data_IF_718180074888
#
_entry.id   IF_718180074888
#
_cell.length_a   1.000
_cell.length_b   1.000
_cell.length_c   1.000
_cell.angle_alpha   90.00
_cell.angle_beta   90.00
_cell.angle_gamma   90.00
#
_symmetry.space_group_name_H-M   'P 1'
#
loop_
_entity.id
_entity.type
_entity.pdbx_description
1 polymer ?
#
# COMPACT_ATOMS: atom_id res chain seq x y z
N UNK A 1 -8.41 37.61 7.22
CA UNK A 1 -8.43 36.11 6.85
C UNK A 1 -6.40 35.75 7.60
N UNK A 2 -7.29 34.35 8.73
CA UNK A 2 -5.61 33.96 9.19
C UNK A 2 -4.33 33.10 8.49
N UNK A 3 -3.14 33.38 8.51
CA UNK A 3 -2.48 32.83 7.51
C UNK A 3 -2.46 32.06 7.94
N UNK A 4 -2.30 31.32 9.39
CA UNK A 4 -2.21 30.16 9.76
C UNK A 4 -3.04 29.22 9.79
N UNK A 5 -4.07 29.10 9.71
CA UNK A 5 -4.82 28.06 8.81
C UNK A 5 -4.31 27.36 7.50
N UNK A 6 -3.92 27.85 6.26
CA UNK A 6 -3.20 27.36 5.55
C UNK A 6 -2.35 26.46 5.39
N UNK A 7 -1.64 27.35 6.25
CA UNK A 7 0.18 26.12 6.57
C UNK A 7 -0.25 25.29 7.21
N UNK A 8 -1.32 25.26 8.15
CA UNK A 8 -1.73 23.73 8.88
C UNK A 8 -2.38 22.94 7.87
N UNK A 9 -3.11 23.37 6.59
CA UNK A 9 -3.49 22.36 5.47
C UNK A 9 -2.72 21.76 4.78
N UNK A 10 -1.47 22.93 4.45
CA UNK A 10 -0.43 21.76 3.89
C UNK A 10 0.63 21.06 4.69
N UNK A 11 0.77 21.00 5.45
CA UNK A 11 1.72 19.95 6.33
C UNK A 11 0.78 18.58 6.20
N UNK A 12 -0.69 18.74 6.62
CA UNK A 12 -1.87 17.65 6.79
C UNK A 12 -1.99 16.78 5.25
N UNK A 13 -1.51 17.38 4.21
CA UNK A 13 -1.23 16.62 2.68
C UNK A 13 0.23 15.85 2.58
N UNK A 14 1.23 16.21 3.43
CA UNK A 14 2.53 15.23 3.88
C UNK A 14 2.33 14.08 4.12
N UNK A 15 1.04 13.64 5.42
CA UNK A 15 1.47 12.70 6.45
C UNK A 15 0.42 11.86 6.18
N UNK A 16 0.95 10.67 5.71
CA UNK A 16 -0.02 9.80 6.04
C UNK A 16 0.02 10.18 7.61
N UNK A 17 -1.22 9.60 8.19
CA UNK A 17 -1.37 9.97 9.68
C UNK A 17 0.10 10.39 10.81
N UNK A 18 0.64 11.38 10.73
CA UNK A 18 1.85 10.93 11.53
C UNK A 18 1.30 11.24 12.88
N UNK A 19 1.16 10.35 13.66
CA UNK A 19 1.10 9.64 14.67
C UNK A 19 2.33 10.24 15.65
N UNK A 20 2.50 11.32 16.18
CA UNK A 20 3.15 12.49 17.33
C UNK A 20 4.41 11.92 17.43
N UNK A 21 5.31 12.79 15.59
CA UNK A 21 6.77 11.99 16.21
C UNK A 21 7.36 12.96 17.24
N UNK A 22 8.06 12.59 18.19
CA UNK A 22 9.15 13.51 19.30
C UNK A 22 9.90 14.26 18.70
N UNK A 23 9.69 15.19 18.77
CA UNK A 23 10.81 16.84 18.51
C UNK A 23 12.19 16.35 19.54
N UNK A 24 13.35 15.96 18.48
CA UNK A 24 14.29 15.44 19.51
C UNK A 24 15.50 16.80 19.49
N UNK A 25 15.22 17.63 18.53
CA UNK A 25 15.75 18.87 18.64
C UNK A 25 15.35 19.95 17.11
N UNK A 26 15.08 20.93 18.28
CA UNK A 26 14.64 22.33 17.39
C UNK A 26 15.58 23.50 17.83
N UNK A 27 15.90 24.49 16.28
CA UNK A 27 16.66 25.85 16.69
C UNK A 27 15.80 26.53 16.03
N UNK A 28 16.16 27.94 15.44
CA UNK A 28 15.42 28.69 14.93
C UNK A 28 15.38 28.80 13.44
N UNK A 29 15.87 27.21 13.11
CA UNK A 29 16.10 26.88 11.44
C UNK A 29 15.61 25.51 11.26
N UNK A 30 16.16 25.17 12.12
CA UNK A 30 16.50 23.53 12.01
C UNK A 30 15.46 22.76 12.86
N UNK A 31 14.97 21.38 12.47
CA UNK A 31 14.02 20.34 13.28
C UNK A 31 14.51 18.81 13.38
N UNK A 32 14.22 18.37 13.85
CA UNK A 32 14.70 17.01 13.88
C UNK A 32 13.49 16.24 14.98
N UNK A 33 12.92 15.39 14.17
CA UNK A 33 11.74 14.60 14.75
C UNK A 33 12.56 13.12 14.42
N UNK A 34 11.43 12.43 15.16
CA UNK A 34 11.69 10.93 15.52
C UNK A 34 10.28 10.27 15.61
N UNK A 35 9.63 9.33 14.82
CA UNK A 35 8.41 8.89 14.50
C UNK A 35 8.31 6.91 14.53
N UNK A 36 7.10 6.61 14.61
CA UNK A 36 7.04 5.14 14.13
C UNK A 36 6.44 4.40 14.92
N UNK A 37 5.90 3.51 14.99
CA UNK A 37 5.53 2.56 16.14
C UNK A 37 6.54 1.03 15.76
N UNK A 38 5.97 0.60 16.91
CA UNK A 38 6.07 -0.85 17.55
C UNK A 38 4.63 -1.46 17.22
N UNK A 39 4.59 -2.75 16.68
CA UNK A 39 3.44 -2.93 16.23
C UNK A 39 3.38 -4.90 16.55
N UNK A 40 3.33 -5.87 17.91
CA UNK A 40 2.92 -6.93 17.84
C UNK A 40 1.92 -7.80 17.91
N UNK A 41 1.73 -8.88 17.43
CA UNK A 41 0.35 -9.43 17.15
C UNK A 41 0.38 -10.98 17.49
N UNK A 42 -0.71 -11.81 17.79
CA UNK A 42 -0.78 -13.54 17.92
C UNK A 42 -1.70 -13.35 16.71
N UNK A 43 -1.53 -13.98 15.76
CA UNK A 43 -2.71 -14.20 15.04
C UNK A 43 -2.76 -15.94 14.36
N UNK A 44 -4.03 -16.43 14.16
CA UNK A 44 -4.79 -17.22 13.98
C UNK A 44 -4.99 -17.80 12.39
N UNK A 45 -4.29 -18.38 11.40
CA UNK A 45 -4.89 -18.11 10.02
C UNK A 45 -4.07 -19.33 9.56
N UNK A 46 -4.93 -20.41 8.39
CA UNK A 46 -4.59 -21.62 7.78
C UNK A 46 -3.75 -22.26 8.29
N UNK A 47 -4.68 -22.34 9.38
CA UNK A 47 -4.56 -23.32 10.68
C UNK A 47 -3.65 -23.78 11.67
N UNK A 48 -2.70 -22.26 11.65
CA UNK A 48 -1.43 -21.95 12.36
C UNK A 48 -2.00 -20.99 13.10
N UNK A 49 -0.80 -20.95 14.40
CA UNK A 49 -1.36 -19.83 14.96
C UNK A 49 0.81 -19.03 15.57
N UNK A 50 0.72 -17.98 15.18
CA UNK A 50 2.50 -17.20 15.59
C UNK A 50 1.89 -15.95 16.14
N UNK A 51 3.37 -15.43 16.63
CA UNK A 51 3.44 -13.97 16.71
C UNK A 51 4.25 -13.86 15.95
N UNK A 52 3.56 -12.64 15.54
CA UNK A 52 3.96 -11.97 14.01
C UNK A 52 4.36 -10.43 13.77
N UNK A 53 5.50 -10.02 13.35
CA UNK A 53 5.38 -8.20 12.95
C UNK A 53 4.08 -7.51 12.48
N UNK A 54 3.66 -6.49 12.96
CA UNK A 54 2.55 -5.41 12.18
C UNK A 54 3.25 -4.41 11.74
N UNK A 55 4.23 -4.93 10.61
CA UNK A 55 4.94 -3.81 9.92
C UNK A 55 5.16 -2.83 10.73
N UNK A 56 6.01 -2.86 11.96
CA UNK A 56 6.83 -2.00 13.07
C UNK A 56 7.52 -1.39 11.81
N UNK A 57 7.72 -0.19 12.55
CA UNK A 57 8.44 1.39 11.56
C UNK A 57 9.25 1.91 12.11
N UNK A 58 10.21 2.79 11.86
CA UNK A 58 11.19 3.75 13.05
C UNK A 58 11.04 5.18 11.89
N UNK A 59 11.23 6.27 11.88
CA UNK A 59 11.07 7.19 10.99
C UNK A 59 11.51 8.69 11.52
N UNK A 60 12.30 9.27 11.09
CA UNK A 60 13.42 10.30 11.17
C UNK A 60 13.04 11.68 10.21
N UNK A 61 12.47 12.86 10.70
CA UNK A 61 12.25 13.88 9.89
C UNK A 61 13.11 14.47 9.97
N UNK A 62 13.91 15.52 9.08
CA UNK A 62 14.46 16.71 8.83
C UNK A 62 14.15 18.11 8.07
N UNK A 63 14.16 19.47 8.65
CA UNK A 63 13.54 20.22 8.38
C UNK A 63 14.03 21.62 8.57
N UNK A 64 14.61 22.37 7.63
CA UNK A 64 14.99 23.51 7.56
C UNK A 64 14.33 24.66 6.78
N UNK A 65 14.09 25.83 7.58
CA UNK A 65 13.70 26.93 7.25
C UNK A 65 14.67 27.59 6.26
N UNK A 66 14.33 28.11 4.82
CA UNK A 66 15.10 29.19 4.14
C UNK A 66 14.57 30.33 3.95
N UNK A 67 15.38 30.90 3.19
CA UNK A 67 14.85 32.54 2.88
C UNK A 67 13.68 32.37 1.54
N UNK A 68 12.73 32.88 2.31
CA UNK A 68 11.49 34.14 1.19
C UNK A 68 10.59 32.74 1.52
N UNK A 69 10.24 32.10 2.43
CA UNK A 69 9.18 30.92 2.96
C UNK A 69 9.41 29.61 2.42
N UNK A 70 10.73 29.24 2.17
CA UNK A 70 10.98 28.29 1.26
C UNK A 70 11.48 27.17 2.67
N UNK A 71 11.29 25.60 2.71
CA UNK A 71 11.64 25.07 3.39
C UNK A 71 12.02 23.59 3.39
N UNK A 72 13.58 23.84 3.27
CA UNK A 72 14.02 22.55 2.78
C UNK A 72 13.40 20.95 3.72
N UNK A 73 13.17 19.83 3.58
CA UNK A 73 12.91 18.66 4.32
C UNK A 73 13.77 17.41 3.29
N UNK A 74 13.88 16.14 4.99
CA UNK A 74 13.95 14.76 4.19
C UNK A 74 13.64 14.07 5.18
N UNK A 75 12.68 12.87 4.82
CA UNK A 75 12.22 11.98 5.37
C UNK A 75 12.88 10.28 5.31
N UNK A 76 13.35 10.08 6.00
CA UNK A 76 13.58 8.38 6.24
C UNK A 76 13.08 7.54 6.93
N UNK A 77 12.76 6.34 6.33
CA UNK A 77 11.57 5.45 7.36
C UNK A 77 12.28 3.57 6.67
N UNK A 78 12.71 3.34 8.08
CA UNK A 78 12.93 1.59 7.95
C UNK A 78 11.54 0.95 8.75
N UNK A 79 11.29 -0.22 8.16
CA UNK A 79 10.59 -1.27 8.65
C UNK A 79 11.67 -1.89 9.83
N UNK A 80 10.48 -2.25 11.06
CA UNK A 80 11.78 -3.18 11.99
C UNK A 80 11.00 -4.30 12.25
N UNK A 81 11.93 -5.20 12.40
CA UNK A 81 11.00 -6.62 12.78
C UNK A 81 11.40 -6.86 14.14
N UNK A 82 10.97 -7.10 15.30
CA UNK A 82 11.03 -7.17 16.41
C UNK A 82 10.98 -8.72 16.85
N UNK A 83 10.21 -8.92 16.05
CA UNK A 83 9.95 -10.84 16.19
C UNK A 83 10.41 -11.95 15.48
N UNK A 84 11.59 -11.35 14.85
CA UNK A 84 11.85 -12.67 13.56
C UNK A 84 11.09 -12.66 12.52
N UNK A 85 11.65 -14.05 11.53
CA UNK A 85 11.07 -15.10 10.87
C UNK A 85 9.34 -15.01 10.77
N UNK A 86 8.30 -15.31 9.88
CA UNK A 86 7.04 -15.94 9.75
C UNK A 86 6.89 -16.60 8.50
N UNK A 87 6.43 -17.68 9.23
CA UNK A 87 5.89 -18.53 8.00
C UNK A 87 4.67 -18.44 7.64
N UNK A 88 3.65 -17.63 8.30
CA UNK A 88 2.25 -17.06 7.75
C UNK A 88 2.64 -15.71 6.77
N UNK A 89 2.03 -16.03 5.69
CA UNK A 89 2.05 -15.14 4.79
C UNK A 89 0.38 -14.36 4.95
N UNK A 90 0.00 -13.63 5.64
CA UNK A 90 -1.40 -13.24 5.85
C UNK A 90 -2.28 -12.22 5.14
N UNK A 91 -1.04 -11.46 4.52
CA UNK A 91 -1.57 -10.60 3.40
C UNK A 91 -0.51 -10.43 1.96
N UNK A 92 -1.03 -9.33 1.03
CA UNK A 92 0.01 -9.46 0.19
C UNK A 92 1.09 -8.28 0.39
N UNK A 93 1.60 -8.17 1.68
CA UNK A 93 2.64 -7.30 2.32
C UNK A 93 3.78 -7.87 2.53
N UNK A 94 4.99 -7.83 2.14
CA UNK A 94 5.67 -8.84 2.31
C UNK A 94 6.79 -8.16 3.57
N UNK A 95 6.26 -6.79 4.70
CA UNK A 95 6.96 -7.06 5.90
C UNK A 95 6.33 -7.72 6.81
N UNK A 96 5.28 -8.41 6.69
CA UNK A 96 5.23 -9.25 7.43
C UNK A 96 5.76 -10.22 7.84
N UNK A 97 6.71 -10.84 6.60
CA UNK A 97 7.48 -11.74 6.38
C UNK A 97 9.13 -11.94 6.31
N UNK A 98 9.39 -10.69 6.39
CA UNK A 98 10.93 -9.91 6.40
C UNK A 98 11.69 -10.73 7.30
N UNK A 99 12.68 -11.21 6.97
CA UNK A 99 13.94 -11.51 7.80
C UNK A 99 15.05 -10.45 8.84
N UNK A 100 15.06 -9.42 7.61
CA UNK A 100 16.03 -8.72 8.56
C UNK A 100 15.12 -7.59 9.54
N UNK A 101 16.03 -7.41 10.32
CA UNK A 101 15.68 -6.61 11.31
C UNK A 101 15.58 -5.24 11.20
N UNK A 102 16.23 -4.57 10.10
CA UNK A 102 15.91 -2.74 9.23
C UNK A 102 16.14 -3.27 7.15
N UNK A 103 14.23 -3.18 7.23
CA UNK A 103 14.78 -2.55 5.72
C UNK A 103 14.08 -1.45 5.68
N UNK A 104 14.15 -1.08 3.96
CA UNK A 104 13.97 0.39 3.45
C UNK A 104 12.54 0.25 3.16
N UNK A 105 11.76 1.20 3.49
CA UNK A 105 10.61 1.77 3.34
C UNK A 105 10.37 2.86 2.63
N UNK A 106 10.61 4.30 3.34
CA UNK A 106 11.25 5.61 2.68
C UNK A 106 12.52 6.39 2.83
N UNK A 107 12.27 6.91 1.29
CA UNK A 107 13.70 7.84 1.64
C UNK A 107 13.69 9.09 0.79
N UNK A 108 12.98 10.08 1.15
CA UNK A 108 12.90 11.08 0.29
C UNK A 108 13.65 12.80 0.90
N UNK A 109 13.67 13.65 -0.22
CA UNK A 109 14.13 14.90 0.45
C UNK A 109 13.22 15.93 -1.00
N UNK A 110 13.11 16.98 -0.32
CA UNK A 110 12.38 17.84 -0.95
C UNK A 110 12.32 19.50 -0.37
N UNK A 111 11.65 20.34 -1.21
CA UNK A 111 11.70 21.55 -1.00
C UNK A 111 9.87 21.94 -0.98
N UNK A 112 9.31 22.85 -0.14
CA UNK A 112 8.25 23.09 0.05
C UNK A 112 8.26 24.72 0.43
N UNK A 113 6.83 25.63 -0.28
CA UNK A 113 6.61 26.55 -0.25
C UNK A 113 5.01 26.62 -0.09
N UNK A 114 4.16 27.34 1.15
CA UNK A 114 2.78 27.84 0.71
C UNK A 114 2.26 28.00 -0.27
N UNK A 115 3.17 28.73 -1.36
CA UNK A 115 2.03 29.68 -2.26
C UNK A 115 2.67 28.72 -3.39
N UNK A 116 3.99 27.97 -3.39
CA UNK A 116 4.25 27.35 -4.92
C UNK A 116 4.10 25.70 -5.11
N UNK A 117 3.73 25.00 -3.52
CA UNK A 117 3.31 23.77 -3.43
C UNK A 117 4.81 23.37 -2.56
N UNK A 118 5.15 22.07 -2.89
CA UNK A 118 6.09 21.11 -2.72
C UNK A 118 6.54 19.77 -4.00
N UNK A 119 7.63 19.63 -4.21
CA UNK A 119 8.53 18.99 -5.04
C UNK A 119 9.27 17.65 -4.02
N UNK A 120 9.14 16.74 -4.34
CA UNK A 120 10.01 16.06 -3.65
C UNK A 120 10.94 14.60 -4.53
N UNK A 121 11.46 14.30 -4.03
CA UNK A 121 12.74 13.07 -5.13
C UNK A 121 13.16 12.40 -4.44
N UNK A 122 12.96 10.98 -4.24
CA UNK A 122 13.23 9.75 -3.50
C UNK A 122 12.33 8.68 -3.48
N UNK A 123 12.08 8.03 -2.57
CA UNK A 123 11.27 6.58 -2.21
C UNK A 123 9.91 6.83 -1.53
N UNK A 124 8.71 7.24 -2.46
CA UNK A 124 8.01 7.99 -1.45
C UNK A 124 6.49 7.54 -1.70
N UNK A 125 5.50 7.26 -1.09
CA UNK A 125 4.07 7.07 -1.47
C UNK A 125 3.84 7.81 -2.89
N UNK A 126 3.18 6.88 -3.82
CA UNK A 126 2.72 7.21 -4.93
C UNK A 126 1.35 8.22 -4.51
N UNK A 127 0.95 8.82 -5.54
CA UNK A 127 0.03 9.89 -6.27
C UNK A 127 -1.51 9.07 -6.00
N UNK A 128 -1.16 7.96 -5.99
CA UNK A 128 -2.52 6.88 -6.18
C UNK A 128 -2.81 6.13 -5.00
N UNK A 129 -1.69 6.48 -4.00
CA UNK A 129 -2.08 6.57 -2.41
C UNK A 129 -2.82 7.26 -2.28
N UNK A 130 -3.20 8.24 -2.61
CA UNK A 130 -3.92 9.33 -1.72
C UNK A 130 -5.80 9.31 -2.17
N UNK A 131 -6.19 8.53 -3.31
CA UNK A 131 -7.59 8.07 -3.56
C UNK A 131 -8.11 7.26 -2.38
N UNK A 132 -7.18 6.66 -2.31
CA UNK A 132 -7.29 4.47 -1.65
C UNK A 132 -7.10 4.21 -0.39
N UNK A 133 -5.70 5.85 0.13
CA UNK A 133 -5.79 5.37 1.93
C UNK A 133 -6.47 5.42 2.82
N UNK A 134 -8.19 5.87 2.62
CA UNK A 134 -8.79 6.32 3.54
C UNK A 134 -9.73 4.85 4.22
N UNK A 135 -10.02 4.30 2.91
CA UNK A 135 -9.97 2.77 3.77
C UNK A 135 -8.75 1.88 4.15
N UNK A 136 -7.39 1.93 4.36
CA UNK A 136 -6.66 1.93 4.46
C UNK A 136 -6.52 1.89 5.91
N UNK A 137 -6.97 1.46 7.22
CA UNK A 137 -6.95 1.63 8.65
C UNK A 137 -7.00 0.48 9.23
N UNK A 138 -7.19 -0.95 9.05
CA UNK A 138 -7.31 -2.87 9.39
C UNK A 138 -6.01 -2.01 9.63
N UNK A 139 -5.53 -2.92 10.94
CA UNK A 139 -4.23 -2.67 11.38
C UNK A 139 -3.38 -4.29 10.73
N UNK A 140 -4.20 -5.51 10.55
CA UNK A 140 -3.99 -6.66 9.70
C UNK A 140 -4.33 -6.60 8.62
N UNK A 141 -5.38 -6.71 8.24
CA UNK A 141 -5.66 -7.00 6.98
C UNK A 141 -6.66 -5.73 6.19
N UNK A 142 -5.46 -5.14 5.59
CA UNK A 142 -6.10 -3.58 4.59
C UNK A 142 -5.35 -3.61 3.33
N UNK A 143 -6.19 -2.86 2.39
CA UNK A 143 -5.32 -2.55 1.41
C UNK A 143 -5.17 -3.30 0.28
N UNK A 144 -5.24 -4.46 0.38
CA UNK A 144 -5.42 -5.92 -0.90
C UNK A 144 -5.78 -6.10 -1.98
N UNK A 145 -7.02 -4.59 -2.25
CA UNK A 145 -8.02 -4.78 -3.32
C UNK A 145 -7.84 -3.39 -4.25
N UNK A 146 -7.08 -2.55 -3.46
CA UNK A 146 -6.51 -1.07 -3.59
C UNK A 146 -6.02 -1.05 -4.88
N UNK A 147 -4.83 -1.97 -5.34
CA UNK A 147 -4.07 -1.85 -6.26
C UNK A 147 -2.57 -0.61 -5.64
N UNK A 148 -2.47 -0.80 -4.83
CA UNK A 148 -1.36 -0.48 -3.82
C UNK A 148 -0.52 -0.96 -3.46
N UNK A 149 -0.70 -2.50 -2.58
CA UNK A 149 0.30 -3.42 -2.08
C UNK A 149 0.22 -4.65 -3.44
N UNK A 150 0.37 -4.35 -4.81
CA UNK A 150 0.77 -5.26 -5.74
C UNK A 150 1.94 -6.42 -5.44
N UNK A 151 1.09 -7.62 -5.68
CA UNK A 151 2.12 -9.09 -5.48
C UNK A 151 3.02 -8.75 -5.88
N UNK A 152 4.29 -9.48 -5.96
CA UNK A 152 5.17 -9.46 -6.62
C UNK A 152 5.87 -7.84 -6.79
N UNK A 153 5.23 -6.77 -6.48
CA UNK A 153 5.82 -5.58 -6.89
C UNK A 153 6.57 -4.64 -6.01
N UNK A 154 6.55 -5.87 -5.11
CA UNK A 154 7.44 -4.60 -3.07
C UNK A 154 6.63 -3.52 -3.13
N UNK A 155 5.23 -3.90 -2.70
CA UNK A 155 4.21 -2.95 -2.00
C UNK A 155 4.21 -1.59 -3.20
N UNK A 156 4.27 -1.66 -4.22
CA UNK A 156 4.03 -0.72 -5.76
C UNK A 156 4.79 -0.03 -5.81
N UNK A 157 6.18 -0.58 -5.18
CA UNK A 157 7.90 0.22 -5.44
C UNK A 157 7.98 0.45 -6.86
N UNK A 158 7.94 -0.87 -7.44
CA UNK A 158 7.83 -0.82 -8.85
C UNK A 158 7.42 -0.34 -10.22
N UNK A 159 6.17 -0.18 -9.73
CA UNK A 159 4.83 0.81 -10.38
C UNK A 159 4.67 2.03 -10.18
N UNK A 160 5.26 2.37 -8.58
CA UNK A 160 4.94 4.08 -8.31
C UNK A 160 3.33 4.03 -7.63
N UNK A 161 2.71 2.86 -7.69
CA UNK A 161 1.34 3.16 -7.05
C UNK A 161 1.48 3.45 -5.75
N UNK A 162 2.74 2.65 -4.62
CA UNK A 162 2.64 2.58 -3.24
C UNK A 162 3.75 3.51 -2.74
N UNK A 163 5.08 2.65 -2.27
CA UNK A 163 5.86 3.17 -2.11
C UNK A 163 6.95 3.20 -3.10
N UNK A 164 6.76 4.21 -4.41
CA UNK A 164 7.25 4.45 -5.53
C UNK A 164 8.72 4.42 -5.30
N UNK A 165 10.03 3.79 -5.86
CA UNK A 165 11.29 4.14 -6.28
C UNK A 165 11.34 5.21 -7.10
N UNK A 166 12.53 5.49 -6.88
CA UNK A 166 13.37 6.77 -7.60
C UNK A 166 12.18 7.88 -8.25
N UNK A 167 11.15 8.30 -7.35
CA UNK A 167 9.92 9.36 -7.97
C UNK A 167 10.30 10.29 -7.60
N UNK A 168 9.74 11.61 -8.45
CA UNK A 168 9.57 13.08 -8.47
C UNK A 168 8.19 12.98 -8.20
N UNK A 169 7.71 13.90 -7.16
CA UNK A 169 6.40 14.20 -7.46
C UNK A 169 6.27 15.59 -6.98
N UNK A 170 5.07 16.05 -7.58
CA UNK A 170 4.82 17.42 -7.12
C UNK A 170 3.17 17.64 -6.57
N UNK A 171 3.21 18.15 -5.20
CA UNK A 171 1.91 18.36 -4.88
C UNK A 171 1.70 19.86 -4.49
N UNK A 172 0.33 20.17 -4.69
CA UNK A 172 -0.14 21.79 -3.73
C UNK A 172 -1.97 21.54 -3.45
N UNK A 173 -2.34 22.50 -3.09
CA UNK A 173 -3.63 22.66 -2.73
C UNK A 173 -3.70 24.38 -3.40
N UNK A 174 -5.22 24.02 -3.37
CA UNK A 174 -6.05 25.58 -3.93
C UNK A 174 -7.14 25.58 -3.02
N UNK A 175 -7.72 26.35 -2.06
CA UNK A 175 -8.45 26.06 -1.49
C UNK A 175 -8.83 24.89 -1.01
N UNK A 176 -10.49 24.24 -1.25
CA UNK A 176 -10.97 22.84 -0.98
C UNK A 176 -9.86 21.79 -2.15
N UNK A 177 -9.22 22.02 -2.74
CA UNK A 177 -9.06 21.36 -3.37
C UNK A 177 -7.28 21.12 -3.94
N UNK A 178 -7.03 19.84 -3.70
CA UNK A 178 -5.43 19.52 -3.97
C UNK A 178 -5.28 18.42 -5.13
N UNK A 179 -4.09 18.38 -5.34
CA UNK A 179 -3.92 17.40 -6.14
C UNK A 179 -2.00 17.32 -6.08
N UNK A 180 -1.61 15.65 -6.86
CA UNK A 180 -0.52 15.53 -6.95
C UNK A 180 -0.36 14.97 -7.94
N UNK A 181 0.76 15.40 -8.78
CA UNK A 181 1.47 15.02 -10.03
C UNK A 181 2.70 13.55 -9.49
N UNK A 182 3.52 12.62 -10.28
CA UNK A 182 4.81 12.14 -10.48
C UNK A 182 4.75 11.46 -11.64
N UNK A 183 6.51 11.32 -11.55
CA UNK A 183 6.87 9.99 -12.40
C UNK A 183 7.97 9.43 -11.74
N UNK A 184 8.11 8.37 -11.98
CA UNK A 184 8.88 7.74 -11.74
C UNK A 184 9.95 7.37 -12.89
N UNK A 185 11.31 7.62 -12.91
CA UNK A 185 12.17 7.36 -13.73
C UNK A 185 12.97 6.29 -13.99
N UNK A 186 12.84 5.52 -13.46
CA UNK A 186 13.51 4.50 -13.42
C UNK A 186 13.13 2.88 -14.29
N UNK A 187 14.36 2.15 -14.85
CA UNK A 187 13.43 0.87 -15.00
C UNK A 187 14.13 0.47 -13.77
N UNK A 188 12.96 -0.90 -13.71
CA UNK A 188 13.05 -1.44 -12.60
C UNK A 188 12.21 -2.90 -13.27
N UNK A 189 13.06 -3.95 -12.87
CA UNK A 189 12.16 -5.39 -13.17
C UNK A 189 12.22 -6.57 -11.78
N UNK A 190 11.27 -7.02 -12.18
CA UNK A 190 10.87 -8.47 -10.98
C UNK A 190 10.36 -9.33 -11.98
N UNK A 191 10.72 -11.02 -11.59
CA UNK A 191 10.52 -12.08 -11.72
C UNK A 191 8.94 -12.51 -11.16
N UNK A 192 8.55 -13.32 -11.95
CA UNK A 192 7.66 -14.19 -11.91
C UNK A 192 7.25 -15.57 -12.31
N UNK A 193 7.12 -16.87 -11.03
CA UNK A 193 7.16 -17.83 -11.73
C UNK A 193 5.67 -18.64 -11.64
N UNK A 194 5.05 -19.73 -12.11
CA UNK A 194 4.14 -20.70 -11.78
C UNK A 194 4.90 -21.68 -10.80
N UNK A 195 4.88 -21.56 -10.08
CA UNK A 195 5.87 -22.31 -8.77
C UNK A 195 5.46 -21.88 -7.63
N UNK A 196 5.38 -22.60 -6.52
CA UNK A 196 5.20 -22.74 -5.24
C UNK A 196 6.04 -22.24 -4.67
N UNK A 197 6.37 -21.76 -3.19
CA UNK A 197 6.87 -21.07 -2.21
C UNK A 197 8.50 -20.48 -2.62
N UNK A 198 8.50 -20.40 -4.04
CA UNK A 198 9.97 -19.77 -4.90
C UNK A 198 10.37 -18.38 -4.44
N UNK A 199 11.44 -18.12 -4.18
CA UNK A 199 11.98 -16.85 -3.77
C UNK A 199 11.93 -16.26 -5.06
N UNK A 200 12.07 -14.76 -5.18
CA UNK A 200 12.44 -14.03 -6.65
C UNK A 200 13.82 -14.44 -7.29
N UNK A 201 14.92 -14.64 -6.29
CA UNK A 201 16.18 -15.17 -6.83
C UNK A 201 16.14 -16.29 -7.16
N UNK A 202 15.23 -17.32 -6.40
CA UNK A 202 15.36 -18.93 -7.16
C UNK A 202 14.22 -18.53 -8.66
N UNK A 203 13.02 -18.13 -8.64
CA UNK A 203 12.57 -17.71 -9.99
C UNK A 203 13.48 -17.11 -10.91
N UNK A 204 14.13 -16.17 -10.91
CA UNK A 204 15.70 -15.60 -11.63
C UNK A 204 16.21 -16.53 -12.04
N UNK A 205 16.79 -17.46 -11.15
CA UNK A 205 17.84 -18.71 -11.54
C UNK A 205 17.18 -19.95 -12.85
N UNK A 206 15.89 -19.53 -12.59
CA UNK A 206 14.76 -21.03 -13.80
C UNK A 206 14.71 -19.51 -14.80
N UNK A 207 14.67 -18.81 -15.02
CA UNK A 207 14.53 -17.70 -16.19
C UNK A 207 15.81 -17.61 -16.93
N UNK A 208 16.84 -17.43 -15.93
CA UNK A 208 18.29 -17.67 -16.71
C UNK A 208 18.76 -19.10 -17.05
N UNK A 209 18.12 -20.32 -16.41
CA UNK A 209 17.97 -21.69 -17.57
C UNK A 209 17.38 -21.93 -18.23
N UNK A 210 16.40 -20.47 -18.68
CA UNK A 210 15.45 -21.04 -20.39
C UNK A 210 14.59 -21.98 -19.28
N UNK A 211 14.11 -21.69 -18.22
CA UNK A 211 12.69 -22.64 -17.61
C UNK A 211 11.69 -21.54 -17.88
N UNK A 212 10.31 -22.45 -18.69
CA UNK A 212 9.19 -21.69 -19.87
C UNK A 212 8.60 -21.25 -18.30
N UNK A 213 8.57 -21.69 -17.22
CA UNK A 213 7.38 -21.06 -16.33
C UNK A 213 7.82 -19.82 -15.56
N UNK A 214 9.40 -19.31 -16.20
CA UNK A 214 9.58 -18.26 -14.74
C UNK A 214 9.56 -17.17 -16.28
N UNK A 215 9.43 -15.48 -15.77
CA UNK A 215 9.29 -14.34 -16.53
C UNK A 215 9.71 -14.07 -15.94
N UNK A 216 10.90 -12.57 -16.66
CA UNK A 216 11.32 -10.99 -16.18
C UNK A 216 9.99 -10.31 -16.36
N UNK A 217 9.70 -9.63 -15.52
CA UNK A 217 8.95 -7.90 -15.92
C UNK A 217 9.98 -6.56 -15.73
N UNK A 218 10.25 -6.03 -16.91
CA UNK A 218 10.83 -5.15 -16.70
C UNK A 218 9.96 -3.70 -17.07
N UNK A 219 9.99 -2.56 -15.88
CA UNK A 219 9.20 -1.54 -16.03
C UNK A 219 9.98 -0.58 -16.39
N UNK A 220 9.47 0.40 -17.37
CA UNK A 220 10.58 1.62 -18.04
C UNK A 220 10.51 2.76 -16.72
N UNK A 221 9.07 3.04 -17.25
CA UNK A 221 9.22 4.87 -16.79
C UNK A 221 7.52 4.53 -16.17
N UNK A 222 6.99 4.86 -15.16
CA UNK A 222 5.90 5.26 -14.86
C UNK A 222 5.54 6.61 -14.17
N UNK A 223 3.84 7.29 -14.72
CA UNK A 223 3.47 8.46 -14.33
C UNK A 223 1.86 8.18 -13.34
N UNK A 224 2.12 9.00 -12.78
CA UNK A 224 0.70 9.24 -12.35
C UNK A 224 0.12 10.81 -11.30
N UNK A 225 -1.25 10.54 -11.17
CA UNK A 225 -1.64 11.80 -10.27
C UNK A 225 -3.11 11.45 -9.81
N UNK A 226 -3.21 12.52 -8.84
CA UNK A 226 -4.37 12.47 -7.97
C UNK A 226 -4.88 13.65 -7.78
N UNK A 227 -5.89 13.72 -7.53
CA UNK A 227 -7.23 15.02 -7.46
C UNK A 227 -7.68 14.30 -6.33
N UNK A 228 -8.19 15.77 -5.32
CA UNK A 228 -9.01 15.66 -4.25
C UNK A 228 -9.70 16.61 -3.46
N UNK A 229 -10.75 16.74 -3.82
CA UNK A 229 -12.02 17.86 -3.65
C UNK A 229 -12.49 17.77 -2.26
N UNK A 230 -12.39 18.67 -1.55
CA UNK A 230 -13.36 18.76 0.26
C UNK A 230 -14.88 19.39 -0.53
N UNK A 231 -15.83 18.58 -0.54
CA UNK A 231 -16.78 18.89 -0.44
C UNK A 231 -17.34 19.92 0.54
N UNK A 232 -17.60 19.42 1.67
CA UNK A 232 -17.87 20.28 3.15
C UNK A 232 -16.28 19.94 4.15
N UNK A 233 -16.74 20.62 5.14
CA UNK A 233 -15.67 19.83 6.30
C UNK A 233 -15.85 18.45 6.50
N UNK A 234 -16.71 17.91 6.56
CA UNK A 234 -16.77 15.85 6.48
C UNK A 234 -16.65 15.31 6.03
N UNK A 235 -16.82 15.56 4.27
CA UNK A 235 -16.72 15.16 2.75
C UNK A 235 -16.00 15.39 2.09
N UNK A 236 -15.00 14.40 1.42
CA UNK A 236 -14.31 15.04 0.54
C UNK A 236 -14.16 13.26 -0.55
N UNK A 237 -13.99 13.57 -1.58
CA UNK A 237 -13.92 12.85 -2.98
C UNK A 237 -12.90 13.31 -3.15
N UNK A 238 -11.82 11.90 -4.14
CA UNK A 238 -10.82 11.88 -4.82
C UNK A 238 -10.84 11.20 -6.07
N UNK A 239 -10.33 11.03 -7.09
CA UNK A 239 -9.81 10.52 -8.08
C UNK A 239 -8.34 10.27 -8.57
N UNK A 240 -8.04 9.29 -9.53
CA UNK A 240 -6.40 9.05 -9.99
C UNK A 240 -6.17 8.58 -10.61
N UNK A 241 -5.01 8.34 -11.59
CA UNK A 241 -4.47 7.39 -12.74
C UNK A 241 -3.03 7.54 -12.17
N UNK A 242 -2.97 5.58 -12.02
CA UNK A 242 -1.14 5.63 -12.41
C UNK A 242 -1.13 4.46 -13.64
N UNK A 243 -0.05 4.69 -14.80
CA UNK A 243 0.35 4.19 -15.76
C UNK A 243 1.88 4.03 -15.57
N UNK A 244 2.12 2.44 -16.37
CA UNK A 244 3.54 2.42 -16.47
C UNK A 244 3.11 1.69 -17.96
N UNK A 245 4.52 1.44 -18.74
CA UNK A 245 4.59 0.65 -19.57
C UNK A 245 5.96 -0.93 -19.14
N UNK A 246 5.43 -1.55 -19.34
CA UNK A 246 6.84 -2.98 -19.40
C UNK A 246 6.67 -3.67 -19.98
N UNK A 247 7.97 -4.53 -20.16
CA UNK A 247 8.07 -5.58 -21.25
C UNK A 247 7.95 -7.10 -20.22
N UNK A 248 7.68 -7.96 -20.79
CA UNK A 248 7.74 -9.22 -20.43
C UNK A 248 8.49 -10.33 -21.14
N UNK A 249 9.53 -10.69 -20.81
CA UNK A 249 10.64 -11.79 -21.20
C UNK A 249 10.20 -12.44 -20.91
N UNK A 250 9.94 -14.07 -21.71
CA UNK A 250 9.98 -15.22 -21.40
C UNK A 250 10.85 -16.60 -21.32
N UNK A 251 12.11 -15.86 -20.91
CA UNK A 251 13.00 -16.42 -21.44
C UNK A 251 13.72 -17.46 -22.62
N UNK A 252 12.76 -17.24 -23.86
CA UNK A 252 12.94 -18.27 -24.39
C UNK A 252 13.18 -17.37 -25.96
N UNK A 253 13.37 -16.23 -26.04
CA UNK A 253 13.57 -15.13 -26.71
C UNK A 253 12.30 -14.16 -27.39
N UNK A 254 11.06 -15.03 -26.71
CA UNK A 254 9.71 -13.85 -27.13
C UNK A 254 9.42 -12.92 -25.82
N UNK A 255 9.22 -11.77 -26.24
CA UNK A 255 9.07 -10.78 -25.45
C UNK A 255 7.62 -9.97 -25.64
N UNK A 256 6.81 -9.08 -24.96
CA UNK A 256 5.54 -8.45 -25.18
C UNK A 256 5.46 -7.42 -23.95
N UNK A 257 5.40 -6.63 -24.67
CA UNK A 257 4.95 -5.38 -24.31
C UNK A 257 3.79 -4.67 -23.97
N UNK A 258 3.14 -4.53 -22.57
CA UNK A 258 2.00 -3.84 -21.60
C UNK A 258 2.01 -2.70 -21.10
N UNK A 259 1.28 -2.41 -21.10
CA UNK A 259 0.69 -0.91 -19.87
C UNK A 259 -0.05 -1.93 -18.49
N UNK A 260 0.33 -1.54 -17.74
CA UNK A 260 0.17 -0.99 -16.40
C UNK A 260 -0.68 0.01 -15.83
N UNK A 261 -1.90 -0.11 -15.85
CA UNK A 261 -2.77 0.82 -15.53
C UNK A 261 -3.75 0.87 -14.27
N UNK A 262 -4.04 1.47 -13.19
CA UNK A 262 -4.91 1.98 -12.49
C UNK A 262 -5.78 3.26 -12.77
N UNK A 263 -6.60 3.38 -12.25
CA UNK A 263 -7.60 4.23 -12.06
C UNK A 263 -8.93 4.27 -11.43
N UNK A 264 -9.66 5.21 -10.37
CA UNK A 264 -10.88 5.19 -9.77
C UNK A 264 -10.87 6.25 -8.99
N UNK A 265 -11.66 6.28 -8.05
CA UNK A 265 -12.30 7.36 -7.24
C UNK A 265 -12.28 6.66 -5.76
N UNK A 266 -12.27 7.97 -4.81
CA UNK A 266 -12.58 7.46 -3.28
C UNK A 266 -13.67 8.58 -2.69
N UNK A 267 -13.66 8.28 -1.84
CA UNK A 267 -14.84 8.78 -1.17
C UNK A 267 -14.75 9.03 0.56
N UNK A 268 -14.66 10.13 1.47
CA UNK A 268 -14.46 9.96 2.90
C UNK A 268 -15.16 11.04 3.02
N UNK A 269 -15.87 9.84 3.84
CA UNK A 269 -17.11 11.16 4.99
C UNK A 269 -16.17 10.93 6.59
N UNK A 270 -15.97 11.96 7.44
CA UNK A 270 -15.66 11.92 8.82
C UNK A 270 -13.80 12.34 8.41
N UNK A 271 -13.16 11.67 10.07
CA UNK A 271 -12.23 11.59 9.61
C UNK A 271 -11.72 10.29 11.20
N UNK A 272 -11.08 9.54 10.83
CA UNK A 272 -10.94 7.96 11.72
C UNK A 272 -10.06 8.83 12.71
N UNK A 273 -9.56 9.07 12.99
CA UNK A 273 -9.21 9.90 14.59
C UNK A 273 -9.56 10.56 15.26
N UNK A 274 -10.49 11.21 14.89
CA UNK A 274 -12.10 11.85 15.61
C UNK A 274 -12.90 11.00 16.21
N UNK A 275 -13.48 11.02 17.51
CA UNK A 275 -14.48 10.64 17.86
C UNK A 275 -16.01 10.91 16.86
N UNK A 276 -16.73 10.12 16.71
CA UNK A 276 -17.85 9.78 16.03
C UNK A 276 -17.95 9.41 14.68
N UNK A 277 -18.57 9.23 13.50
CA UNK A 277 -18.65 8.61 12.44
C UNK A 277 -17.27 8.55 11.34
N UNK A 278 -17.06 7.48 11.03
CA UNK A 278 -16.29 7.55 10.03
C UNK A 278 -16.80 6.49 8.39
N UNK A 279 -16.65 7.20 7.35
CA UNK A 279 -17.26 6.10 6.13
C UNK A 279 -16.13 6.29 5.30
N UNK A 280 -15.09 5.65 4.43
CA UNK A 280 -14.95 5.45 3.10
C UNK A 280 -15.47 4.43 2.52
N UNK A 281 -14.54 4.67 0.90
CA UNK A 281 -14.88 3.85 0.19
C UNK A 281 -13.99 4.45 -0.96
N UNK A 282 -13.31 3.04 -1.92
CA UNK A 282 -12.42 3.26 -3.37
C UNK A 282 -13.49 2.78 -4.15
N UNK A 283 -13.29 2.75 -5.49
CA UNK A 283 -13.35 1.95 -6.79
C UNK A 283 -12.14 2.18 -7.54
N UNK A 284 -12.20 1.01 -8.03
CA UNK A 284 -11.00 1.30 -8.65
C UNK A 284 -11.06 0.13 -10.34
N UNK A 285 -10.36 0.05 -11.49
CA UNK A 285 -9.92 -0.36 -12.71
C UNK A 285 -8.59 -0.47 -12.93
N UNK A 286 -8.45 -1.96 -13.15
CA UNK A 286 -6.86 -2.15 -12.86
C UNK A 286 -6.67 -2.75 -14.63
N UNK A 287 -5.60 -2.71 -15.19
CA UNK A 287 -5.27 -3.40 -16.32
C UNK A 287 -3.60 -4.16 -16.56
N UNK A 288 -3.49 -5.26 -16.33
CA UNK A 288 -1.82 -5.43 -16.27
C UNK A 288 -1.40 -4.97 -14.54
N UNK A 289 -2.39 -4.77 -13.91
CA UNK A 289 -1.84 -4.19 -12.70
C UNK A 289 -1.28 -4.14 -11.57
N UNK A 290 -2.00 -5.62 -11.25
CA UNK A 290 -1.44 -6.62 -10.22
C UNK A 290 -1.28 -8.22 -10.98
N UNK A 291 -0.75 -8.90 -9.42
CA UNK A 291 -0.90 -10.20 -9.76
C UNK A 291 -1.70 -11.20 -9.06
N UNK A 292 -2.36 -12.26 -9.03
CA UNK A 292 -2.77 -13.38 -8.26
C UNK A 292 -1.91 -13.53 -7.07
N UNK A 293 -2.16 -14.64 -6.40
CA UNK A 293 -1.44 -15.51 -5.43
C UNK A 293 0.05 -16.04 -5.58
N UNK A 294 -0.19 -16.63 -6.60
CA UNK A 294 1.17 -17.34 -6.99
C UNK A 294 1.90 -16.37 -8.29
N UNK A 295 1.46 -14.93 -8.24
CA UNK A 295 2.26 -14.57 -9.04
C UNK A 295 2.19 -14.02 -10.10
N UNK A 296 1.01 -14.16 -10.95
CA UNK A 296 0.28 -14.17 -12.58
C UNK A 296 -0.09 -12.97 -12.55
N UNK A 297 0.59 -12.39 -14.01
CA UNK A 297 -0.01 -10.97 -13.96
C UNK A 297 -1.58 -11.34 -14.33
N UNK A 298 -2.58 -9.64 -14.27
CA UNK A 298 -3.68 -10.08 -14.16
C UNK A 298 -3.77 -9.47 -15.47
N UNK A 299 -4.56 -9.58 -16.19
CA UNK A 299 -4.74 -8.82 -17.10
C UNK A 299 -6.07 -7.52 -17.33
N UNK A 300 -7.17 -7.69 -16.71
CA UNK A 300 -8.38 -7.01 -16.41
C UNK A 300 -8.77 -7.64 -14.81
N UNK A 301 -8.91 -6.07 -13.90
CA UNK A 301 -9.59 -6.52 -12.71
C UNK A 301 -10.48 -5.02 -12.44
N UNK A 302 -11.36 -5.12 -11.68
CA UNK A 302 -12.00 -4.52 -10.97
C UNK A 302 -11.65 -4.35 -9.04
N UNK A 303 -11.29 -3.48 -8.13
CA UNK A 303 -11.28 -3.19 -7.04
C UNK A 303 -12.25 -2.56 -6.39
N UNK A 304 -12.65 -2.65 -5.46
CA UNK A 304 -13.41 -2.23 -4.29
C UNK A 304 -13.09 -2.31 -3.13
N UNK A 305 -12.92 -1.16 -2.26
CA UNK A 305 -12.76 -1.21 -0.67
C UNK A 305 -13.57 -0.24 0.01
N UNK A 306 -14.25 -0.38 1.17
CA UNK A 306 -15.22 0.26 2.00
C UNK A 306 -14.77 -0.10 3.37
N UNK A 307 -14.77 0.94 4.12
CA UNK A 307 -14.54 1.08 5.44
C UNK A 307 -15.92 1.52 6.86
N UNK A 308 -16.45 1.30 7.61
CA UNK A 308 -17.12 2.31 8.14
C UNK A 308 -16.19 1.93 9.96
N UNK A 309 -16.78 2.80 10.35
CA UNK A 309 -15.95 3.06 11.43
C UNK A 309 -16.77 4.15 12.65
N UNK A 310 -16.84 3.09 13.75
CA UNK A 310 -17.37 4.64 15.03
C UNK A 310 -16.14 4.63 16.33
N UNK A 311 -15.90 5.46 16.32
CA UNK A 311 -15.08 5.71 17.71
C UNK A 311 -15.75 6.39 18.47
N UNK A 312 -15.67 5.82 19.99
CA UNK A 312 -16.44 6.10 21.17
C UNK A 312 -15.45 6.58 22.03
N UNK A 313 -15.94 8.09 22.54
CA UNK A 313 -15.54 8.77 23.85
C UNK A 313 -14.12 7.63 24.86
N UNK A 314 -15.01 7.15 24.85
CA UNK A 314 -14.12 5.86 25.86
C UNK A 314 -12.90 5.26 24.81
N UNK A 315 -12.59 5.58 23.64
CA UNK A 315 -11.36 5.17 23.08
C UNK A 315 -11.62 3.65 21.86
N UNK A 316 -13.06 3.40 22.70
CA UNK A 316 -13.26 1.76 21.57
C UNK A 316 -13.62 2.57 20.40
N UNK A 317 -13.28 1.97 19.43
CA UNK A 317 -13.34 2.11 17.66
C UNK A 317 -13.72 0.73 17.14
N UNK A 318 -15.20 0.00 16.75
CA UNK A 318 -15.61 -0.44 16.05
C UNK A 318 -15.24 -0.28 14.75
N UNK A 319 -15.12 -1.35 13.88
CA UNK A 319 -15.21 -0.70 12.59
C UNK A 319 -15.82 -1.98 11.86
N UNK A 320 -15.85 -2.12 10.66
CA UNK A 320 -16.26 -3.28 9.38
C UNK A 320 -15.24 -2.97 7.87
N UNK A 321 -14.90 -3.60 7.65
CA UNK A 321 -14.47 -3.27 5.85
C UNK A 321 -14.44 -4.74 4.91
N UNK A 322 -15.20 -3.91 3.89
CA UNK A 322 -15.06 -5.10 2.86
C UNK A 322 -14.93 -4.74 1.66
N UNK A 323 -13.39 -6.01 1.47
CA UNK A 323 -12.89 -5.69 0.05
C UNK A 323 -12.56 -6.80 -0.92
N UNK A 324 -12.64 -6.27 -2.14
CA UNK A 324 -13.11 -6.85 -3.66
C UNK A 324 -12.24 -6.85 -4.57
N UNK A 325 -11.44 -7.55 -5.32
CA UNK A 325 -10.82 -7.62 -6.26
C UNK A 325 -11.33 -8.74 -7.03
N UNK A 326 -12.02 -8.69 -8.68
CA UNK A 326 -12.67 -9.34 -9.55
C UNK A 326 -11.76 -9.36 -10.62
N UNK A 327 -10.94 -10.17 -11.16
CA UNK A 327 -10.95 -10.00 -12.22
C UNK A 327 -11.39 -11.54 -13.20
N UNK A 328 -12.76 -12.91 -13.04
CA UNK A 328 -13.25 -12.91 -13.56
C UNK A 328 -12.11 -13.87 -13.81
N UNK A 329 -12.73 -15.13 -15.35
CA UNK A 329 -12.39 -15.93 -16.13
C UNK A 329 -11.14 -15.44 -17.06
N UNK A 330 -10.45 -15.99 -17.46
CA UNK A 330 -9.20 -16.05 -18.35
C UNK A 330 -8.47 -14.48 -18.29
N UNK A 331 -8.01 -14.63 -16.69
CA UNK A 331 -7.70 -13.00 -16.22
C UNK A 331 -5.95 -13.16 -16.23
N UNK A 332 -5.23 -14.31 -16.83
CA UNK A 332 -3.76 -14.42 -16.96
C UNK A 332 -3.23 -13.81 -17.84
N UNK A 333 -2.26 -13.19 -18.06
CA UNK A 333 -1.19 -13.02 -19.11
C UNK A 333 -0.53 -13.96 -19.63
N UNK A 334 -1.20 -14.46 -21.21
CA UNK A 334 -0.57 -15.50 -22.02
C UNK A 334 1.00 -15.32 -22.34
N UNK A 335 1.91 -15.97 -23.18
CA UNK A 335 1.74 -17.18 -23.24
C UNK A 335 2.48 -18.69 -22.57
N UNK A 336 3.02 -18.28 -21.40
CA UNK A 336 3.56 -19.46 -20.76
C UNK A 336 3.30 -19.79 -19.44
N UNK A 337 1.83 -19.40 -19.19
CA UNK A 337 1.19 -19.86 -17.41
C UNK A 337 0.44 -21.25 -18.17
N UNK A 338 0.27 -21.91 -17.68
CA UNK A 338 -0.46 -23.06 -17.78
C UNK A 338 -1.90 -22.42 -16.92
N UNK A 339 -2.44 -21.37 -17.49
CA UNK A 339 -3.87 -20.89 -17.15
C UNK A 339 -5.02 -21.44 -18.26
N UNK A 340 -6.09 -22.05 -17.65
CA UNK A 340 -7.11 -22.30 -18.00
C UNK A 340 -8.15 -21.24 -18.55
N UNK A 341 -8.54 -20.96 -19.70
CA UNK A 341 -9.51 -20.01 -19.58
C UNK A 341 -10.51 -19.84 -18.40
N UNK A 342 -10.99 -21.32 -18.24
CA UNK A 342 -12.08 -20.95 -16.90
C UNK A 342 -11.39 -21.07 -15.82
N UNK A 343 -9.93 -20.89 -15.38
CA UNK A 343 -9.66 -20.79 -13.91
C UNK A 343 -10.35 -19.15 -13.92
N UNK A 344 -10.60 -18.86 -12.82
CA UNK A 344 -11.72 -17.69 -12.12
C UNK A 344 -10.20 -17.47 -10.66
N UNK A 345 -10.42 -16.03 -10.88
CA UNK A 345 -9.84 -15.07 -9.88
C UNK A 345 -10.57 -14.13 -9.22
N UNK A 346 -11.07 -14.07 -7.94
CA UNK A 346 -11.70 -13.04 -7.22
C UNK A 346 -11.36 -12.97 -5.21
N UNK A 347 -10.64 -12.42 -5.45
CA UNK A 347 -10.06 -11.86 -3.65
C UNK A 347 -11.06 -11.13 -3.02
N UNK A 348 -12.32 -12.07 -2.55
CA UNK A 348 -12.97 -11.11 -1.75
C UNK A 348 -13.00 -11.46 -0.18
N UNK A 349 -13.30 -10.40 0.81
CA UNK A 349 -13.14 -10.69 2.38
C UNK A 349 -13.70 -9.58 3.14
N UNK A 350 -14.09 -9.77 4.11
CA UNK A 350 -14.60 -9.08 5.33
C UNK A 350 -13.69 -9.16 6.53
N UNK A 351 -13.45 -7.83 6.56
CA UNK A 351 -12.66 -7.69 8.41
C UNK A 351 -13.95 -6.98 9.19
N UNK A 352 -14.05 -7.48 10.30
CA UNK A 352 -14.59 -6.95 11.40
C UNK A 352 -13.42 -6.84 12.66
N UNK A 353 -13.00 -5.55 13.27
CA UNK A 353 -12.44 -4.54 14.36
C UNK A 353 -12.95 -4.01 15.36
N UNK A 354 -11.95 -4.72 16.54
CA UNK A 354 -12.29 -3.54 17.54
C UNK A 354 -11.29 -2.83 18.00
N UNK A 355 -10.98 -1.52 18.08
CA UNK A 355 -9.60 -1.05 18.17
C UNK A 355 -9.87 -0.30 19.98
N UNK A 356 -9.02 -0.28 20.67
CA UNK A 356 -9.06 0.07 22.10
C UNK A 356 -7.74 1.28 21.91
N UNK A 357 -8.02 2.37 21.61
CA UNK A 357 -7.47 3.78 21.66
C UNK A 357 -7.32 3.73 23.43
N UNK A 358 -5.92 3.45 23.79
CA UNK A 358 -6.18 3.62 25.42
C UNK A 358 -5.63 4.97 26.19
N UNK A 359 -4.69 4.86 25.30
CA UNK A 359 -4.08 6.27 25.51
C UNK A 359 -3.54 6.71 23.53
N UNK A 360 -3.20 8.16 23.17
CA UNK A 360 -3.01 8.39 21.90
C UNK A 360 -1.50 7.94 21.43
N UNK A 361 -0.98 7.05 21.85
CA UNK A 361 0.45 6.31 21.77
C UNK A 361 0.10 4.81 22.18
N UNK A 362 -1.24 4.19 22.59
CA UNK A 362 -1.01 2.70 22.86
C UNK A 362 -2.47 2.44 22.03
N UNK A 363 -2.43 1.49 21.17
CA UNK A 363 -3.82 1.03 21.04
C UNK A 363 -3.86 -0.87 20.73
N UNK A 364 -5.15 -0.81 21.89
CA UNK A 364 -4.90 -2.99 21.59
C UNK A 364 -5.81 -2.87 21.20
N UNK A 365 -5.93 -4.14 20.23
CA UNK A 365 -6.57 -4.71 18.82
C UNK A 365 -7.04 -5.72 18.75
N UNK A 366 -8.52 -6.17 18.24
CA UNK A 366 -8.41 -7.66 17.72
C UNK A 366 -9.31 -7.27 16.63
N UNK A 367 -9.10 -8.35 15.59
CA UNK A 367 -9.60 -7.97 14.18
C UNK A 367 -9.63 -9.39 13.59
N UNK A 368 -10.74 -9.88 12.98
CA UNK A 368 -11.71 -11.13 12.75
C UNK A 368 -11.45 -11.45 10.98
N UNK A 369 -11.03 -11.80 10.04
CA UNK A 369 -10.95 -11.53 8.58
C UNK A 369 -12.39 -13.24 8.29
N UNK A 370 -13.06 -12.54 7.45
CA UNK A 370 -13.88 -13.92 6.77
C UNK A 370 -13.61 -13.76 5.49
N UNK A 371 -13.15 -14.77 4.92
CA UNK A 371 -12.87 -14.71 3.61
C UNK A 371 -14.18 -15.65 2.92
N UNK A 372 -13.93 -14.96 1.46
CA UNK A 372 -15.03 -15.23 0.50
C UNK A 372 -14.28 -14.95 -0.91
N UNK A 373 -13.19 -15.51 -1.34
CA UNK A 373 -12.58 -15.59 -2.10
C UNK A 373 -12.99 -16.86 -3.00
N UNK A 374 -12.98 -16.56 -4.19
CA UNK A 374 -12.96 -17.54 -5.26
C UNK A 374 -12.02 -17.97 -6.45
N UNK A 375 -11.19 -18.66 -6.00
CA UNK A 375 -10.44 -19.51 -7.16
C UNK A 375 -10.68 -20.59 -7.27
N UNK A 376 -11.11 -20.69 -8.67
CA UNK A 376 -11.42 -21.68 -9.23
C UNK A 376 -10.43 -22.06 -10.41
N UNK A 377 -10.18 -23.57 -10.42
CA UNK A 377 -9.27 -24.02 -11.49
C UNK A 377 -9.60 -25.09 -12.25
N UNK A 378 -9.10 -25.91 -13.27
CA UNK A 378 -9.82 -27.29 -13.62
C UNK A 378 -8.37 -28.23 -12.99
N UNK A 379 -7.39 -27.56 -12.46
CA UNK A 379 -6.05 -28.14 -12.20
C UNK A 379 -6.47 -27.86 -10.43
N UNK A 380 -6.80 -28.64 -9.99
CA UNK A 380 -7.32 -28.87 -7.95
C UNK A 380 -5.68 -28.50 -7.56
N UNK A 381 -4.28 -28.52 -8.36
CA UNK A 381 -3.06 -28.23 -7.58
C UNK A 381 -3.25 -26.92 -7.89
N UNK A 382 -3.00 -26.57 -8.40
CA UNK A 382 -3.10 -24.66 -8.74
C UNK A 382 -4.24 -24.26 -7.98
N UNK A 383 -5.37 -24.66 -7.46
CA UNK A 383 -6.72 -23.94 -7.12
C UNK A 383 -5.87 -24.05 -5.84
N UNK A 384 -5.24 -25.07 -5.46
CA UNK A 384 -4.89 -25.23 -3.89
C UNK A 384 -3.93 -24.08 -3.27
N UNK A 385 -3.05 -24.09 -4.55
CA UNK A 385 -1.72 -23.12 -4.52
C UNK A 385 -2.41 -21.05 -4.67
N UNK A 386 -3.36 -21.36 -5.54
CA UNK A 386 -3.88 -19.93 -5.43
C UNK A 386 -5.25 -19.37 -4.15
N UNK A 387 -5.18 -20.37 -3.14
CA UNK A 387 -5.92 -20.33 -2.22
C UNK A 387 -4.74 -20.30 -0.87
N UNK A 388 -3.31 -20.32 -0.50
CA UNK A 388 -2.88 -20.62 0.50
C UNK A 388 -3.01 -19.31 1.30
N UNK A 389 -2.77 -17.58 0.56
CA UNK A 389 -2.63 -16.76 1.37
C UNK A 389 -4.45 -16.43 1.23
N UNK A 390 -5.32 -16.90 1.42
CA UNK A 390 -6.70 -15.95 1.65
C UNK A 390 -7.19 -17.54 2.06
N UNK A 391 -7.66 -16.83 3.68
CA UNK A 391 -8.35 -17.90 4.35
C UNK A 391 -8.56 -16.80 5.88
N UNK A 392 -9.67 -17.75 6.29
CA UNK A 392 -10.13 -16.82 7.53
C UNK A 392 -9.50 -16.68 8.31
N UNK A 393 -9.07 -15.61 9.32
CA UNK A 393 -8.30 -15.28 10.19
C UNK A 393 -8.67 -14.26 11.51
N UNK A 394 -7.74 -14.49 12.70
CA UNK A 394 -8.34 -13.50 14.17
C UNK A 394 -6.66 -13.38 14.37
N UNK A 395 -6.77 -12.28 14.83
CA UNK A 395 -5.52 -11.53 15.45
C UNK A 395 -5.71 -10.56 16.46
N UNK A 396 -4.99 -10.38 17.85
CA UNK A 396 -4.90 -9.97 18.55
C UNK A 396 -3.72 -9.04 18.99
N UNK A 397 -3.57 -8.06 18.74
CA UNK A 397 -2.37 -7.35 19.06
C UNK A 397 -2.33 -5.75 20.07
N UNK A 398 -1.19 -5.20 19.98
CA UNK A 398 -0.63 -3.87 20.48
C UNK A 398 0.00 -3.52 19.75
N UNK A 399 0.08 -2.35 19.30
CA UNK A 399 0.60 -1.21 18.94
C UNK A 399 1.15 0.32 19.83
N UNK A 400 1.97 0.24 19.70
CA UNK A 400 3.01 1.64 20.86
C UNK A 400 3.51 2.24 19.58
N UNK A 401 2.84 4.03 19.92
CA UNK A 401 3.49 4.55 18.54
C UNK A 401 4.32 5.30 19.24
N UNK A 402 5.77 5.74 18.80
CA UNK A 402 6.59 6.67 19.22
C UNK A 402 6.39 8.24 19.38
#
# INVERSE_FOLDING_TARGET
MNKTLVATALAAIFLAPSVSAIEIYKDDKNALEIGGFIDVRVINTQGETEVVNGASRINFGFSRELTNGWNAFAKLEWGVNPVGSSDIVYNNRFESVQDEFFYNRLGYAGLSHDQYGTITIGKQWGAWYDVVYSTNYGFVWDGNTAGVYTFNKDDGAVNGVGRGDKTVQYRNAFGDFSFAVQAQLKNSSFFTCDIENITENECEARWIEGGADAQQVTYDYTYGGALTYKVTEMLSVSAGVNRGEFDIDYGNGDQKTAVDLIYGAGITWGNFDNNGLYIAANVNKQENHDTDNIGRLIKDAQGAETLVSYKFDNGLRPFISYNVLDAGKDYVIQPNFNADPDDVFKRQFVVVGLHFVWDPNIVLYVEARKDYSDFTSTDKVQEARMSLSEDDGIAIGIRYTL
#
